data_IF_484350845288
#
_entry.id   IF_484350845288
#
_cell.length_a   1.000
_cell.length_b   1.000
_cell.length_c   1.000
_cell.angle_alpha   90.00
_cell.angle_beta   90.00
_cell.angle_gamma   90.00
#
_symmetry.space_group_name_H-M   'P 1'
#
loop_
_entity.id
_entity.type
_entity.pdbx_description
1 polymer ?
#
# COMPACT_ATOMS: atom_id res chain seq x y z
N UNK A 1 27.06 46.22 -40.09
CA UNK A 1 27.50 46.15 -38.82
C UNK A 1 26.03 45.37 -37.78
N UNK A 2 26.15 44.24 -38.16
CA UNK A 2 24.80 43.69 -37.30
C UNK A 2 25.14 42.75 -36.14
N UNK A 3 24.11 43.19 -35.40
CA UNK A 3 23.69 42.10 -33.94
C UNK A 3 22.51 41.91 -34.08
N UNK A 4 22.05 41.02 -34.35
CA UNK A 4 20.76 40.46 -34.56
C UNK A 4 20.88 39.63 -33.06
N UNK A 5 19.51 40.18 -32.36
CA UNK A 5 19.20 39.70 -31.09
C UNK A 5 18.99 37.88 -30.99
N UNK A 6 19.96 37.35 -30.45
CA UNK A 6 19.26 35.86 -29.93
C UNK A 6 18.82 35.82 -28.70
N UNK A 7 17.44 36.03 -28.59
CA UNK A 7 16.62 35.50 -28.12
C UNK A 7 16.72 33.72 -28.07
N UNK A 8 17.13 33.51 -26.90
CA UNK A 8 17.10 32.10 -26.71
C UNK A 8 16.33 32.03 -25.82
N UNK A 9 14.65 31.72 -26.78
CA UNK A 9 13.87 30.67 -26.83
C UNK A 9 13.82 30.08 -27.29
N UNK A 10 14.14 28.58 -26.54
CA UNK A 10 14.48 27.23 -27.02
C UNK A 10 13.45 26.66 -26.09
N UNK A 11 12.11 26.54 -27.11
CA UNK A 11 11.13 25.84 -26.13
C UNK A 11 11.36 24.27 -25.18
N UNK A 12 11.23 24.26 -24.31
CA UNK A 12 10.99 23.13 -23.42
C UNK A 12 9.74 22.42 -23.65
N UNK A 13 10.05 21.43 -24.91
CA UNK A 13 8.84 20.90 -26.15
C UNK A 13 8.82 19.42 -25.35
N UNK A 14 7.39 19.55 -24.45
CA UNK A 14 6.85 18.22 -24.33
C UNK A 14 7.59 16.69 -24.75
N UNK A 15 8.25 16.33 -25.54
CA UNK A 15 9.77 15.33 -26.37
C UNK A 15 11.04 15.31 -24.93
N UNK A 16 10.76 16.76 -24.63
CA UNK A 16 12.06 16.86 -23.45
C UNK A 16 11.54 15.57 -21.94
N UNK A 17 10.02 16.72 -21.48
CA UNK A 17 9.58 15.86 -20.19
C UNK A 17 9.52 14.15 -20.61
N UNK A 18 9.23 14.04 -21.49
CA UNK A 18 8.81 12.45 -21.82
C UNK A 18 10.11 11.66 -21.38
N UNK A 19 11.34 12.07 -22.37
CA UNK A 19 12.44 11.01 -21.88
C UNK A 19 12.92 11.27 -21.08
N UNK A 20 13.26 12.73 -20.05
CA UNK A 20 13.33 12.79 -18.75
C UNK A 20 12.40 11.49 -17.48
N UNK A 21 11.43 11.66 -18.01
CA UNK A 21 9.96 10.26 -17.61
C UNK A 21 10.39 9.08 -17.66
N UNK A 22 11.20 8.34 -19.11
CA UNK A 22 11.36 7.46 -19.11
C UNK A 22 12.96 7.28 -18.06
N UNK A 23 13.50 8.19 -18.44
CA UNK A 23 15.35 7.96 -17.48
C UNK A 23 14.80 8.09 -16.02
N UNK A 24 14.34 8.64 -15.76
CA UNK A 24 13.65 8.76 -14.03
C UNK A 24 13.01 7.50 -13.28
N UNK A 25 12.22 6.41 -13.89
CA UNK A 25 11.27 5.87 -14.11
C UNK A 25 12.29 4.67 -14.14
N UNK A 26 13.55 4.37 -15.42
CA UNK A 26 14.35 3.30 -14.96
C UNK A 26 15.38 3.50 -13.88
N UNK A 27 15.63 4.79 -13.56
CA UNK A 27 16.83 4.83 -12.11
C UNK A 27 15.49 4.51 -11.07
N UNK A 28 14.51 4.90 -11.19
CA UNK A 28 13.49 4.28 -9.66
C UNK A 28 13.65 2.59 -9.79
N UNK A 29 13.77 1.49 -10.87
CA UNK A 29 13.69 0.45 -11.30
C UNK A 29 14.85 0.00 -11.10
N UNK A 30 15.77 0.35 -11.08
CA UNK A 30 17.08 -0.07 -10.68
C UNK A 30 17.33 -0.05 -9.45
N UNK A 31 16.81 1.14 -8.63
CA UNK A 31 16.90 1.30 -7.27
C UNK A 31 16.09 0.42 -6.50
N UNK A 32 14.79 -0.25 -6.77
CA UNK A 32 13.81 -0.83 -6.21
C UNK A 32 14.53 -2.56 -6.37
N UNK A 33 15.17 -2.54 -7.75
CA UNK A 33 15.91 -4.11 -8.13
C UNK A 33 17.16 -4.11 -7.52
N UNK A 34 18.00 -3.38 -6.85
CA UNK A 34 19.19 -3.80 -5.84
C UNK A 34 18.67 -3.43 -4.81
N UNK A 35 17.53 -3.19 -4.31
CA UNK A 35 17.21 -3.62 -2.98
C UNK A 35 16.44 -4.91 -2.78
N UNK A 36 17.18 -6.05 -4.06
CA UNK A 36 15.97 -7.80 -4.38
C UNK A 36 14.95 -7.47 -3.94
N UNK A 37 14.12 -6.73 -4.31
CA UNK A 37 12.72 -6.31 -4.77
C UNK A 37 12.08 -7.40 -5.81
N UNK A 38 12.67 -7.58 -7.22
CA UNK A 38 12.03 -8.51 -7.82
C UNK A 38 12.72 -9.89 -8.15
N UNK A 39 13.84 -10.50 -6.97
CA UNK A 39 14.32 -11.13 -6.81
C UNK A 39 13.67 -12.51 -6.92
N UNK A 40 12.52 -12.97 -6.37
CA UNK A 40 11.49 -13.66 -6.71
C UNK A 40 10.42 -13.82 -7.60
N UNK A 41 9.84 -12.98 -8.20
CA UNK A 41 9.55 -12.47 -9.58
C UNK A 41 9.96 -11.35 -10.25
N UNK A 42 10.82 -11.37 -11.79
CA UNK A 42 11.02 -10.23 -12.15
C UNK A 42 9.87 -9.86 -13.10
N UNK A 43 8.65 -10.00 -13.28
CA UNK A 43 8.17 -10.00 -14.30
C UNK A 43 7.65 -8.72 -13.73
N UNK A 44 7.72 -8.46 -12.22
CA UNK A 44 7.03 -7.19 -11.89
C UNK A 44 8.43 -5.84 -12.08
N UNK A 45 9.10 -6.44 -12.55
CA UNK A 45 10.36 -5.03 -12.93
C UNK A 45 9.88 -4.55 -14.27
N UNK A 46 9.22 -5.50 -15.17
CA UNK A 46 8.88 -5.03 -16.65
C UNK A 46 7.76 -4.49 -16.38
N UNK A 47 6.54 -4.77 -15.25
CA UNK A 47 5.29 -3.67 -14.78
C UNK A 47 6.13 -2.13 -14.34
N UNK A 48 6.75 -2.12 -13.85
CA UNK A 48 7.27 -0.72 -13.63
C UNK A 48 7.73 -0.17 -14.31
N UNK A 49 8.85 -1.19 -15.22
CA UNK A 49 9.82 -0.24 -16.42
C UNK A 49 8.53 0.38 -17.24
N UNK A 50 7.43 -0.30 -17.21
CA UNK A 50 6.47 -0.25 -18.13
C UNK A 50 5.18 0.93 -18.07
N UNK A 51 4.38 0.99 -16.75
CA UNK A 51 3.89 1.39 -16.36
C UNK A 51 4.47 3.02 -15.65
N UNK A 52 3.69 4.17 -16.21
CA UNK A 52 4.41 5.33 -15.81
C UNK A 52 3.67 6.44 -14.74
N UNK A 53 4.17 5.79 -13.51
CA UNK A 53 3.45 6.79 -12.63
C UNK A 53 3.00 8.19 -12.45
N UNK A 54 4.23 9.26 -12.92
CA UNK A 54 3.84 10.56 -13.30
C UNK A 54 2.55 10.55 -13.53
N UNK A 55 1.89 9.73 -14.61
CA UNK A 55 0.51 9.85 -14.98
C UNK A 55 -0.75 9.43 -13.90
N UNK A 56 -0.24 9.11 -12.79
CA UNK A 56 -1.22 8.57 -11.80
C UNK A 56 -0.86 9.93 -10.52
N UNK A 57 0.50 10.57 -10.62
CA UNK A 57 0.03 11.51 -10.18
C UNK A 57 0.86 12.52 -11.05
N UNK A 58 -0.74 13.14 -11.07
CA UNK A 58 -0.62 14.68 -11.95
C UNK A 58 -0.26 15.51 -11.11
N UNK A 59 -0.29 15.47 -9.38
CA UNK A 59 0.45 16.61 -8.69
C UNK A 59 0.44 15.88 -7.49
N UNK A 60 1.33 16.75 -6.65
CA UNK A 60 1.20 15.48 -5.17
C UNK A 60 1.39 16.84 -4.31
N UNK A 61 1.53 16.87 -3.02
CA UNK A 61 1.54 17.89 -1.70
C UNK A 61 2.65 17.67 -1.13
N UNK A 62 3.55 18.32 -0.76
CA UNK A 62 5.11 18.47 0.03
C UNK A 62 4.76 19.30 1.06
N UNK A 63 5.86 18.81 2.36
CA UNK A 63 5.87 19.86 3.10
C UNK A 63 6.85 21.06 3.29
N UNK A 64 6.66 21.95 3.06
CA UNK A 64 7.76 22.87 3.23
C UNK A 64 7.93 23.78 4.19
N UNK A 65 8.83 24.58 4.54
CA UNK A 65 8.40 26.05 6.15
C UNK A 65 7.67 26.33 6.04
N UNK A 66 7.05 25.98 6.66
CA UNK A 66 5.38 27.72 6.86
C UNK A 66 4.19 26.97 6.30
N UNK A 67 4.33 25.85 5.51
CA UNK A 67 3.04 24.90 5.20
C UNK A 67 3.19 23.77 4.12
N UNK A 68 2.22 23.46 3.33
CA UNK A 68 2.50 22.93 1.92
C UNK A 68 2.46 23.49 0.83
N UNK A 69 2.82 22.69 0.13
CA UNK A 69 3.84 23.58 -1.10
C UNK A 69 2.71 22.21 -2.65
N UNK A 70 1.70 22.71 -3.68
CA UNK A 70 1.25 21.61 -4.91
C UNK A 70 2.57 21.55 -5.64
N UNK A 71 3.07 20.51 -6.10
CA UNK A 71 3.84 20.23 -7.26
C UNK A 71 3.03 19.74 -8.29
N UNK A 72 3.12 19.96 -9.48
CA UNK A 72 1.70 19.81 -10.57
C UNK A 72 2.64 19.83 -11.80
N UNK A 73 2.59 18.57 -12.46
CA UNK A 73 2.72 18.39 -14.59
C UNK A 73 2.91 19.29 -15.29
N UNK A 74 1.86 20.34 -14.98
CA UNK A 74 1.21 21.15 -15.88
C UNK A 74 1.32 22.78 -15.34
N UNK A 75 2.32 22.91 -14.36
CA UNK A 75 3.24 24.33 -13.72
C UNK A 75 4.12 24.83 -14.97
N UNK A 76 3.33 26.19 -15.03
CA UNK A 76 4.15 26.76 -15.85
C UNK A 76 5.53 27.41 -15.55
N UNK A 77 6.24 27.16 -15.06
CA UNK A 77 7.51 27.00 -14.56
C UNK A 77 8.16 25.67 -14.98
N UNK A 78 9.18 25.38 -15.81
CA UNK A 78 9.85 24.13 -16.33
C UNK A 78 10.42 23.56 -15.35
N UNK A 79 11.45 24.16 -14.16
CA UNK A 79 11.38 24.24 -13.17
C UNK A 79 10.95 23.33 -12.15
N UNK A 80 9.91 23.95 -11.90
CA UNK A 80 8.66 23.22 -10.75
C UNK A 80 8.03 22.47 -11.67
N UNK A 81 7.70 21.62 -13.42
CA UNK A 81 7.51 20.97 -13.59
C UNK A 81 8.78 19.70 -13.76
N UNK A 82 9.72 19.81 -13.47
CA UNK A 82 11.04 18.78 -13.34
C UNK A 82 11.12 18.56 -11.81
N UNK A 83 11.16 19.27 -10.96
CA UNK A 83 10.66 18.95 -9.33
C UNK A 83 9.82 17.69 -9.27
N UNK A 84 8.62 18.51 -9.84
CA UNK A 84 7.13 17.08 -10.07
C UNK A 84 7.72 16.27 -10.43
N UNK A 85 8.47 15.85 -11.81
CA UNK A 85 8.50 14.43 -12.25
C UNK A 85 9.68 13.59 -11.26
N UNK A 86 10.73 14.42 -10.49
CA UNK A 86 11.31 13.99 -10.43
C UNK A 86 11.13 13.12 -9.04
N UNK A 87 10.27 13.81 -8.44
CA UNK A 87 9.79 13.41 -6.96
C UNK A 87 8.22 12.35 -7.50
N UNK A 88 7.89 12.36 -8.33
CA UNK A 88 7.09 11.30 -9.18
C UNK A 88 7.40 10.05 -9.02
N UNK A 89 8.69 10.27 -9.32
CA UNK A 89 9.72 8.83 -9.56
C UNK A 89 10.93 8.51 -8.13
N UNK A 90 10.61 9.34 -6.96
CA UNK A 90 11.49 9.04 -5.79
C UNK A 90 10.81 7.95 -5.16
N UNK A 91 11.66 7.36 -4.68
CA UNK A 91 11.12 6.00 -3.98
C UNK A 91 10.63 6.35 -2.40
N UNK A 92 9.63 7.42 -2.39
CA UNK A 92 8.41 7.58 -1.19
C UNK A 92 7.24 7.65 -1.69
N UNK A 93 6.02 7.57 -0.58
CA UNK A 93 4.76 7.86 -0.72
C UNK A 93 4.93 9.28 -1.04
N UNK A 94 3.40 9.67 -1.50
CA UNK A 94 3.18 11.02 -2.01
C UNK A 94 1.87 11.20 -1.51
N UNK A 95 2.06 12.38 -1.06
CA UNK A 95 -0.03 12.96 -0.67
C UNK A 95 -0.81 13.29 -1.76
N UNK A 96 -1.39 12.99 -2.07
CA UNK A 96 -1.99 13.03 -3.52
C UNK A 96 -3.31 13.69 -3.13
N UNK A 97 -4.12 13.61 -1.91
CA UNK A 97 -5.32 14.63 -1.61
C UNK A 97 -5.16 14.82 -0.05
N UNK A 98 -5.50 15.46 0.10
CA UNK A 98 -5.30 16.06 1.50
C UNK A 98 -6.71 17.16 2.00
N UNK A 99 -7.55 16.68 3.83
CA UNK A 99 -9.01 17.77 3.38
C UNK A 99 -8.88 18.22 4.78
N UNK A 100 -8.67 19.01 5.44
CA UNK A 100 -8.78 19.74 6.61
C UNK A 100 -7.55 19.77 7.24
N UNK A 101 -6.44 18.96 6.89
CA UNK A 101 -5.05 18.69 6.86
C UNK A 101 -4.70 17.63 7.16
N UNK A 102 -5.67 16.56 7.02
CA UNK A 102 -5.30 15.19 7.21
C UNK A 102 -4.95 14.39 5.83
N UNK A 103 -4.44 13.56 5.75
CA UNK A 103 -4.11 12.56 4.65
C UNK A 103 -5.02 12.20 4.12
N UNK A 104 -5.82 11.85 2.97
CA UNK A 104 -7.28 11.28 2.56
C UNK A 104 -6.41 10.49 1.36
N UNK A 105 -5.58 10.34 0.70
CA UNK A 105 -4.73 9.39 -0.30
C UNK A 105 -3.32 9.44 -0.47
N UNK A 106 -2.98 8.63 -0.54
CA UNK A 106 -1.68 9.26 -1.42
C UNK A 106 -1.40 7.80 -2.38
N UNK A 107 0.03 7.92 -3.44
CA UNK A 107 0.14 6.80 -4.10
C UNK A 107 1.47 6.35 -3.03
N UNK A 108 1.80 5.40 -2.50
CA UNK A 108 2.14 4.73 -2.10
C UNK A 108 3.79 4.59 -2.30
N UNK A 109 4.31 4.02 -1.40
CA UNK A 109 6.39 3.89 -1.88
C UNK A 109 6.65 2.85 -2.24
N UNK A 110 7.06 3.42 -4.01
CA UNK A 110 7.46 2.24 -5.12
C UNK A 110 8.15 0.75 -5.12
N UNK A 111 9.02 1.04 -3.74
CA UNK A 111 9.65 -0.11 -3.24
C UNK A 111 8.96 -1.09 -2.41
N UNK A 112 8.46 -0.34 -1.14
CA UNK A 112 6.82 -1.31 -0.65
C UNK A 112 6.04 -2.14 -1.38
N UNK A 113 5.78 -1.24 -2.52
CA UNK A 113 4.65 -1.81 -3.72
C UNK A 113 5.05 -3.52 -4.69
N UNK A 114 6.36 -2.79 -4.76
CA UNK A 114 6.99 -3.77 -5.47
C UNK A 114 6.81 -5.05 -4.44
N UNK A 115 7.74 -4.98 -3.16
CA UNK A 115 7.71 -6.26 -2.59
C UNK A 115 5.98 -6.78 -2.17
N UNK A 116 5.17 -6.07 -2.01
CA UNK A 116 3.60 -6.29 -1.56
C UNK A 116 3.15 -6.99 -3.01
N UNK A 117 3.72 -6.69 -4.52
CA UNK A 117 2.67 -6.96 -4.99
C UNK A 117 4.02 -8.65 -5.48
N UNK A 118 5.20 -8.72 -5.06
CA UNK A 118 5.81 -9.89 -5.52
C UNK A 118 5.29 -10.27 -4.17
N UNK A 119 5.19 -10.55 -2.99
CA UNK A 119 4.84 -11.39 -1.89
C UNK A 119 3.34 -11.46 -2.43
N UNK A 120 2.31 -10.66 -3.00
CA UNK A 120 1.08 -11.42 -3.07
C UNK A 120 1.51 -12.55 -4.28
N UNK A 121 2.47 -13.36 -4.68
CA UNK A 121 2.35 -14.76 -5.75
C UNK A 121 1.16 -14.34 -6.65
N UNK A 122 1.22 -13.77 -7.53
CA UNK A 122 -0.04 -13.58 -8.34
C UNK A 122 0.62 -15.05 -9.75
N UNK A 123 0.02 -15.78 -10.07
CA UNK A 123 -0.15 -16.90 -11.34
C UNK A 123 -0.94 -16.10 -12.37
N UNK A 124 -0.55 -16.30 -13.42
CA UNK A 124 -1.22 -16.17 -14.40
C UNK A 124 -2.89 -17.10 -14.60
N UNK A 125 -3.88 -15.96 -15.22
CA UNK A 125 -5.25 -16.60 -14.93
C UNK A 125 -5.66 -15.82 -13.35
N UNK A 126 -4.61 -15.66 -12.57
CA UNK A 126 -5.14 -15.23 -10.84
C UNK A 126 -6.53 -13.50 -11.60
N UNK A 127 -7.60 -14.10 -10.52
CA UNK A 127 -8.32 -12.54 -10.15
C UNK A 127 -8.13 -12.05 -9.28
N UNK A 128 -8.17 -10.48 -9.06
CA UNK A 128 -7.03 -9.83 -7.92
C UNK A 128 -8.20 -9.07 -7.61
N UNK A 129 -8.74 -8.64 -6.30
CA UNK A 129 -9.15 -7.73 -5.45
C UNK A 129 -7.78 -7.04 -5.31
N UNK A 130 -8.09 -5.16 -5.43
CA UNK A 130 -7.18 -4.49 -4.54
C UNK A 130 -8.34 -3.50 -4.02
N UNK A 131 -8.04 -3.35 -2.45
CA UNK A 131 -8.85 -2.63 -1.14
C UNK A 131 -8.21 -1.72 -1.41
N UNK A 132 -8.36 -0.03 -1.89
CA UNK A 132 -7.70 1.04 -1.73
C UNK A 132 -7.37 1.56 -3.10
N UNK A 133 -7.84 1.96 -4.38
CA UNK A 133 -7.65 2.02 -5.51
C UNK A 133 -6.59 3.44 -5.67
N UNK A 134 -6.72 4.70 -4.86
CA UNK A 134 -6.21 5.25 -4.53
C UNK A 134 -6.26 6.07 -5.81
N UNK A 135 -4.61 6.51 -6.59
CA UNK A 135 -4.26 6.71 -8.39
C UNK A 135 -4.35 6.05 -9.32
N UNK A 136 -4.71 4.76 -8.59
CA UNK A 136 -5.06 3.82 -9.70
C UNK A 136 -3.76 3.16 -10.33
N UNK A 137 -2.71 3.71 -9.71
CA UNK A 137 -0.96 3.30 -9.86
C UNK A 137 -0.92 1.69 -10.02
N UNK A 138 -1.29 0.88 -8.63
CA UNK A 138 -0.93 -0.07 -8.16
C UNK A 138 -2.16 -1.19 -9.31
N UNK A 139 -3.46 -0.59 -9.35
CA UNK A 139 -4.12 -1.53 -10.31
C UNK A 139 -3.83 -1.45 -12.13
N UNK A 140 -2.79 -0.40 -12.17
CA UNK A 140 -2.05 -0.73 -13.37
C UNK A 140 -0.77 -1.45 -13.91
N UNK A 141 -0.34 -1.87 -12.26
CA UNK A 141 1.03 -2.81 -12.54
C UNK A 141 0.21 -4.08 -12.14
N UNK A 142 -0.74 -4.10 -11.61
CA UNK A 142 -1.70 -5.77 -11.72
C UNK A 142 -1.83 -5.88 -13.28
N UNK A 143 -2.38 -4.62 -13.63
CA UNK A 143 -3.21 -4.91 -15.43
C UNK A 143 -2.34 -5.35 -16.01
N UNK A 144 -0.75 -5.29 -15.92
CA UNK A 144 0.04 -4.82 -16.94
C UNK A 144 0.89 -6.37 -16.89
N UNK A 145 0.27 -6.99 -15.92
CA UNK A 145 0.96 -8.35 -15.07
C UNK A 145 0.12 -9.48 -15.23
N UNK A 146 -1.34 -8.96 -15.68
CA UNK A 146 -2.68 -9.94 -15.29
C UNK A 146 -3.69 -9.48 -16.17
N UNK A 147 -3.23 -8.52 -17.07
CA UNK A 147 -4.26 -7.88 -18.03
C UNK A 147 -5.38 -7.59 -16.85
N UNK A 148 -6.53 -6.95 -17.97
CA UNK A 148 -7.36 -5.55 -17.20
C UNK A 148 -8.30 -6.48 -16.79
N UNK A 149 -9.07 -7.18 -17.15
CA UNK A 149 -10.43 -7.58 -16.94
C UNK A 149 -9.85 -8.33 -15.13
N UNK A 150 -8.99 -9.27 -15.23
CA UNK A 150 -8.08 -9.60 -13.90
C UNK A 150 -8.48 -8.78 -12.44
N UNK A 151 -8.30 -7.42 -12.86
CA UNK A 151 -8.37 -6.78 -11.62
C UNK A 151 -9.16 -5.89 -11.44
N UNK A 152 -9.59 -5.76 -9.99
CA UNK A 152 -11.11 -4.94 -9.52
C UNK A 152 -10.31 -4.60 -8.46
N UNK A 153 -10.99 -2.81 -8.50
CA UNK A 153 -10.11 -1.89 -7.61
C UNK A 153 -10.91 -1.32 -6.90
N UNK A 154 -11.19 -1.20 -5.63
CA UNK A 154 -12.40 -0.72 -4.32
C UNK A 154 -11.72 0.37 -3.90
N UNK A 155 -12.31 1.86 -4.07
CA UNK A 155 -12.09 2.74 -3.22
C UNK A 155 -13.45 3.52 -2.69
N UNK A 156 -13.36 3.68 -1.42
CA UNK A 156 -14.99 4.14 -1.05
C UNK A 156 -15.62 5.91 -1.28
N UNK A 157 -14.13 6.49 -1.86
CA UNK A 157 -14.29 7.47 -1.93
C UNK A 157 -14.53 8.39 -4.05
N UNK A 158 -15.71 8.55 -4.16
CA UNK A 158 -16.34 8.62 -5.84
C UNK A 158 -15.12 9.63 -6.78
N UNK A 159 -14.78 10.65 -6.21
CA UNK A 159 -13.54 11.70 -6.42
C UNK A 159 -12.27 10.32 -7.19
N UNK A 160 -11.86 10.02 -5.91
CA UNK A 160 -11.14 9.09 -5.71
C UNK A 160 -10.78 7.76 -6.90
N UNK A 161 -12.16 7.40 -6.73
CA UNK A 161 -12.45 6.08 -7.97
C UNK A 161 -12.75 6.76 -9.36
N UNK A 162 -12.74 7.87 -9.64
CA UNK A 162 -12.98 8.67 -10.93
C UNK A 162 -11.64 8.88 -11.27
N UNK A 163 -11.14 9.63 -10.84
CA UNK A 163 -9.56 10.04 -10.51
C UNK A 163 -8.65 8.64 -11.29
N UNK A 164 -8.68 7.42 -10.63
CA UNK A 164 -7.95 6.47 -10.98
C UNK A 164 -8.58 5.65 -12.35
N UNK A 165 -9.79 5.99 -12.97
CA UNK A 165 -10.42 5.40 -13.66
C UNK A 165 -9.56 6.21 -15.01
N UNK A 166 -9.60 7.51 -14.64
CA UNK A 166 -9.24 8.38 -15.64
C UNK A 166 -7.69 8.54 -16.39
N UNK A 167 -6.77 7.94 -14.87
CA UNK A 167 -5.31 7.64 -14.63
C UNK A 167 -5.34 6.62 -15.66
N UNK A 168 -6.03 5.82 -15.03
CA UNK A 168 -5.92 4.14 -15.94
C UNK A 168 -6.04 4.46 -17.46
N UNK A 169 -6.91 5.14 -17.80
CA UNK A 169 -6.93 5.42 -19.34
C UNK A 169 -6.20 6.56 -19.85
N UNK A 170 -5.64 7.46 -19.32
CA UNK A 170 -4.22 8.38 -19.72
C UNK A 170 -3.61 7.38 -19.89
N UNK A 171 -2.92 6.20 -19.39
CA UNK A 171 -1.96 5.51 -19.22
C UNK A 171 -1.90 4.09 -20.26
N UNK A 172 -2.81 4.19 -20.46
CA UNK A 172 -3.45 3.09 -21.61
C UNK A 172 -3.38 1.82 -20.67
N UNK A 173 -4.41 1.93 -19.91
CA UNK A 173 -4.28 0.89 -18.83
C UNK A 173 -6.27 0.59 -18.78
N UNK A 174 -6.65 -0.46 -18.23
CA UNK A 174 -7.69 -0.41 -17.89
C UNK A 174 -7.90 -1.98 -16.57
N UNK A 175 -8.47 -1.35 -15.71
CA UNK A 175 -8.97 -2.32 -14.76
C UNK A 175 -10.64 -2.00 -14.68
N UNK A 176 -11.44 -3.24 -13.51
CA UNK A 176 -12.59 -2.49 -12.97
C UNK A 176 -12.34 -1.84 -11.72
N UNK A 177 -12.66 -0.48 -11.58
CA UNK A 177 -12.86 0.58 -10.67
C UNK A 177 -14.11 0.45 -10.33
N UNK A 178 -14.53 0.29 -9.18
CA UNK A 178 -15.50 -0.10 -7.84
C UNK A 178 -15.19 1.08 -6.95
N UNK A 179 -16.60 1.80 -6.88
CA UNK A 179 -16.74 2.72 -5.84
C UNK A 179 -17.43 2.81 -4.73
N UNK A 180 -16.98 2.07 -3.27
CA UNK A 180 -17.71 1.11 -2.73
C UNK A 180 -16.48 0.98 -1.15
N UNK A 181 -17.47 0.15 -0.18
CA UNK A 181 -16.74 0.11 0.94
C UNK A 181 -15.87 -1.00 0.65
N UNK A 182 -14.65 -1.11 0.93
CA UNK A 182 -13.52 -2.39 0.77
C UNK A 182 -13.37 -2.92 1.91
N UNK A 183 -14.06 -2.75 2.96
CA UNK A 183 -14.13 -3.82 3.91
C UNK A 183 -15.33 -4.99 3.48
N UNK A 184 -16.44 -4.16 2.75
CA UNK A 184 -17.13 -5.74 1.98
C UNK A 184 -16.89 -6.41 0.72
N UNK A 185 -15.57 -5.91 0.73
CA UNK A 185 -14.72 -6.96 -0.78
C UNK A 185 -15.78 -6.40 -2.47
N UNK A 186 -15.93 -7.22 -2.99
CA UNK A 186 -16.60 -6.93 -4.15
C UNK A 186 -17.31 -8.44 -4.75
N UNK A 187 -18.69 -8.63 -4.22
CA UNK A 187 -19.06 -9.90 -4.42
C UNK A 187 -19.65 -10.32 -5.83
N UNK A 188 -19.77 -8.79 -6.25
CA UNK A 188 -20.40 -9.02 -8.24
C UNK A 188 -19.17 -9.82 -8.76
N UNK A 189 -18.28 -9.66 -8.29
CA UNK A 189 -16.72 -10.25 -8.35
C UNK A 189 -16.09 -11.34 -8.42
N UNK A 190 -16.35 -11.30 -7.35
CA UNK A 190 -16.15 -12.76 -6.74
C UNK A 190 -16.43 -14.19 -7.70
N UNK A 191 -15.44 -15.21 -7.56
CA UNK A 191 -14.69 -15.35 -6.51
C UNK A 191 -12.96 -14.76 -6.75
N UNK A 192 -11.84 -14.00 -5.92
CA UNK A 192 -11.05 -13.69 -6.05
C UNK A 192 -9.91 -14.87 -5.92
N UNK A 193 -8.44 -14.67 -6.01
CA UNK A 193 -7.55 -15.61 -6.45
C UNK A 193 -6.25 -15.29 -5.12
N UNK A 194 -6.18 -13.65 -5.09
CA UNK A 194 -5.23 -12.43 -4.51
C UNK A 194 -6.04 -11.43 -4.27
N UNK A 195 -5.98 -11.40 -2.54
CA UNK A 195 -7.01 -10.30 -2.38
C UNK A 195 -5.44 -9.16 -1.78
N UNK A 196 -4.93 -7.69 -1.99
CA UNK A 196 -3.95 -6.89 -2.02
C UNK A 196 -4.63 -5.38 -1.17
N UNK A 197 -4.25 -5.39 0.12
CA UNK A 197 -4.75 -4.70 0.93
C UNK A 197 -3.76 -2.81 0.75
N UNK A 198 -4.36 -1.73 0.38
CA UNK A 198 -3.43 -0.75 0.13
C UNK A 198 -3.74 0.60 1.40
N UNK A 199 -4.19 -0.37 2.49
CA UNK A 199 -4.85 1.15 3.45
C UNK A 199 -4.43 0.37 4.73
N UNK A 200 -4.00 0.91 5.76
CA UNK A 200 -4.20 0.38 7.01
C UNK A 200 -5.74 -0.17 7.44
N UNK A 201 -5.90 -1.51 8.58
CA UNK A 201 -6.76 -2.12 8.86
C UNK A 201 -6.66 -2.94 10.13
N UNK A 202 -8.25 -2.62 10.90
CA UNK A 202 -7.96 -2.79 12.67
C UNK A 202 -7.93 -4.59 12.20
N UNK A 203 -8.39 -4.78 11.14
CA UNK A 203 -8.70 -6.04 11.20
C UNK A 203 -8.79 -6.88 10.09
N UNK A 204 -8.97 -7.90 9.26
CA UNK A 204 -9.15 -8.77 8.25
C UNK A 204 -10.62 -9.17 8.26
N UNK A 205 -11.78 -8.39 7.29
CA UNK A 205 -12.45 -8.73 7.48
C UNK A 205 -13.23 -10.34 6.55
N UNK A 206 -13.84 -10.98 7.39
CA UNK A 206 -14.51 -12.35 7.58
C UNK A 206 -14.98 -12.43 5.67
N UNK A 207 -15.84 -11.03 5.70
CA UNK A 207 -16.61 -11.41 4.26
C UNK A 207 -15.87 -11.68 2.73
N UNK A 208 -14.39 -10.98 3.16
CA UNK A 208 -13.30 -11.60 2.37
C UNK A 208 -13.05 -13.17 2.19
N UNK A 209 -13.11 -13.88 3.16
CA UNK A 209 -13.00 -15.23 2.58
C UNK A 209 -14.21 -15.94 1.94
N UNK A 210 -15.53 -15.73 2.04
CA UNK A 210 -16.55 -15.98 1.16
C UNK A 210 -16.17 -15.53 -0.43
N UNK A 211 -15.36 -14.38 -0.60
CA UNK A 211 -14.92 -14.45 -1.91
C UNK A 211 -13.55 -14.82 -2.27
N UNK A 212 -13.21 -15.51 -1.36
CA UNK A 212 -12.15 -16.11 -2.50
C UNK A 212 -12.22 -17.81 -2.81
N UNK A 213 -11.22 -18.09 -3.70
CA UNK A 213 -11.16 -19.24 -3.57
C UNK A 213 -10.49 -20.30 -2.42
N UNK A 214 -10.74 -21.36 -2.47
CA UNK A 214 -9.47 -21.98 -1.73
C UNK A 214 -8.41 -21.80 -2.16
N UNK A 215 -7.22 -21.78 -1.27
CA UNK A 215 -5.69 -21.29 -1.57
C UNK A 215 -5.75 -19.88 -1.56
N UNK A 216 -6.44 -19.30 -2.13
CA UNK A 216 -6.44 -17.47 -2.28
C UNK A 216 -5.72 -17.25 -1.05
N UNK A 217 -4.45 -16.20 -1.44
CA UNK A 217 -3.75 -14.89 -0.57
C UNK A 217 -4.19 -14.02 -0.35
N UNK A 218 -4.56 -13.38 1.12
CA UNK A 218 -4.76 -12.25 0.83
C UNK A 218 -3.83 -11.56 1.77
N UNK A 219 -3.27 -10.19 1.42
CA UNK A 219 -1.91 -9.69 1.88
C UNK A 219 -2.63 -7.93 2.43
N UNK A 220 -2.72 -7.99 3.22
CA UNK A 220 -2.89 -7.02 4.29
C UNK A 220 -1.66 -6.01 4.72
N UNK A 221 -2.06 -4.66 4.83
CA UNK A 221 -1.50 -3.82 6.67
C UNK A 221 -2.00 -4.28 7.73
N UNK A 222 -1.48 -4.81 8.10
CA UNK A 222 -2.40 -4.78 9.60
C UNK A 222 -1.39 -4.32 10.98
N UNK A 223 -1.38 -3.37 11.80
CA UNK A 223 -0.60 -2.67 12.66
C UNK A 223 0.25 -2.31 11.83
N UNK A 224 1.55 -2.47 12.24
CA UNK A 224 2.90 -1.72 11.14
C UNK A 224 3.46 -2.43 10.40
N UNK A 225 3.15 -3.60 9.75
CA UNK A 225 3.30 -4.80 9.20
C UNK A 225 2.34 -5.57 8.36
N UNK A 226 2.71 -6.38 7.34
CA UNK A 226 2.22 -6.64 6.49
C UNK A 226 2.05 -8.35 6.48
N UNK A 227 0.66 -8.98 6.96
CA UNK A 227 0.10 -10.21 6.75
C UNK A 227 -0.21 -10.73 5.70
N UNK A 228 0.22 -11.85 5.25
CA UNK A 228 -0.12 -13.00 4.77
C UNK A 228 -0.33 -13.96 4.97
N UNK A 229 -1.74 -14.42 4.50
CA UNK A 229 -2.86 -15.06 4.84
C UNK A 229 -2.99 -15.97 3.77
N UNK A 230 -3.64 -17.22 3.97
CA UNK A 230 -3.84 -18.30 2.96
C UNK A 230 -5.55 -18.67 2.87
N UNK A 231 -6.32 -18.64 2.55
CA UNK A 231 -7.71 -18.85 2.65
C UNK A 231 -7.93 -20.26 2.59
N UNK A 232 -8.48 -21.03 3.51
CA UNK A 232 -8.60 -22.23 3.13
C UNK A 232 -10.12 -22.54 2.58
N UNK A 233 -11.14 -21.95 3.40
CA UNK A 233 -12.58 -21.83 2.96
C UNK A 233 -13.25 -20.52 3.90
N UNK A 234 -14.26 -20.82 3.51
CA UNK A 234 -15.14 -19.03 4.06
C UNK A 234 -14.64 -18.85 5.17
N UNK A 235 -14.44 -19.51 6.06
CA UNK A 235 -14.56 -19.41 7.36
C UNK A 235 -12.85 -19.41 7.88
N UNK A 236 -11.94 -19.68 7.18
CA UNK A 236 -10.70 -19.99 7.98
C UNK A 236 -9.33 -19.65 6.55
N UNK A 237 -8.71 -18.52 7.21
CA UNK A 237 -7.67 -18.49 6.78
C UNK A 237 -6.37 -18.26 8.08
N UNK A 238 -5.72 -18.48 7.53
CA UNK A 238 -4.39 -18.00 8.58
C UNK A 238 -3.17 -17.74 7.45
N UNK A 239 -2.12 -17.30 8.32
CA UNK A 239 -0.76 -16.79 8.14
C UNK A 239 0.31 -15.83 8.67
N UNK A 240 1.12 -15.74 8.01
CA UNK A 240 2.37 -14.96 8.57
C UNK A 240 2.53 -13.42 8.32
N UNK A 241 3.36 -12.80 9.07
CA UNK A 241 3.63 -11.05 8.71
C UNK A 241 5.06 -11.33 8.56
N UNK A 242 5.43 -10.65 6.96
CA UNK A 242 6.46 -10.50 6.86
C UNK A 242 7.32 -9.76 7.50
N UNK A 243 8.77 -9.85 7.40
CA UNK A 243 9.91 -8.50 8.24
C UNK A 243 9.32 -7.44 7.95
N UNK A 244 8.59 -6.81 6.73
CA UNK A 244 8.96 -5.52 6.51
C UNK A 244 7.90 -5.17 7.16
N UNK A 245 8.00 -3.76 7.36
CA UNK A 245 7.16 -2.90 8.12
C UNK A 245 6.57 -1.70 7.08
N UNK A 246 4.94 -1.32 7.54
CA UNK A 246 4.47 -1.07 6.14
C UNK A 246 3.85 0.55 7.25
N UNK A 247 3.63 1.12 6.48
CA UNK A 247 2.84 2.54 6.88
C UNK A 247 1.64 2.54 6.15
N UNK A 248 0.46 3.08 6.09
CA UNK A 248 -0.34 2.98 5.14
C UNK A 248 -1.62 4.16 5.66
N UNK A 249 -2.32 4.98 4.64
CA UNK A 249 -3.71 5.61 5.51
C UNK A 249 -4.54 4.94 5.93
N UNK A 250 -5.76 5.19 7.16
CA UNK A 250 -6.54 4.15 7.55
C UNK A 250 -7.39 4.16 6.40
N UNK A 251 -8.06 2.58 6.38
CA UNK A 251 -9.26 2.47 5.50
C UNK A 251 -10.27 2.90 6.48
N UNK A 252 -11.34 3.38 5.35
CA UNK A 252 -12.29 4.38 6.14
C UNK A 252 -13.39 3.83 5.56
N UNK A 253 -14.35 3.72 6.52
CA UNK A 253 -15.70 3.04 6.24
C UNK A 253 -15.92 2.07 7.10
N UNK A 254 -16.46 0.98 6.99
CA UNK A 254 -16.65 -0.52 8.30
C UNK A 254 -15.49 -0.69 8.01
N UNK A 255 -14.67 -1.25 9.47
CA UNK A 255 -13.33 -1.89 9.52
C UNK A 255 -12.21 -1.21 9.93
N UNK A 256 -12.62 0.34 9.49
CA UNK A 256 -11.55 1.30 9.62
C UNK A 256 -11.56 2.12 10.85
N UNK A 257 -10.30 2.69 10.84
CA UNK A 257 -10.04 3.46 12.16
C UNK A 257 -8.60 3.75 12.70
N UNK A 258 -8.31 5.12 13.27
CA UNK A 258 -6.82 5.65 13.45
C UNK A 258 -6.77 4.63 14.71
N UNK A 259 -5.16 4.24 14.23
CA UNK A 259 -4.62 3.22 16.05
C UNK A 259 -4.32 5.01 16.77
N UNK A 260 -4.58 4.35 17.97
CA UNK A 260 -4.76 5.24 18.94
C UNK A 260 -3.60 5.65 19.53
N UNK A 261 -2.78 6.45 19.74
CA UNK A 261 -1.51 6.71 20.37
C UNK A 261 -1.44 6.68 22.02
N UNK A 262 -2.46 5.90 22.69
CA UNK A 262 -2.80 6.44 24.05
C UNK A 262 -1.78 5.69 25.13
N UNK A 263 -0.74 5.05 24.31
CA UNK A 263 0.55 4.02 25.12
C UNK A 263 1.54 5.08 25.37
N UNK A 264 1.69 6.38 24.98
CA UNK A 264 2.99 6.75 24.83
C UNK A 264 3.21 7.18 25.78
N UNK A 265 2.14 7.33 26.88
CA UNK A 265 2.70 8.09 28.43
C UNK A 265 2.80 7.02 29.36
N UNK A 266 2.81 5.49 28.98
CA UNK A 266 3.07 4.30 29.80
C UNK A 266 4.37 3.72 29.61
N UNK A 267 4.99 4.23 29.29
CA UNK A 267 6.39 3.46 28.32
C UNK A 267 7.62 4.41 28.22
N UNK A 268 8.63 4.00 28.26
CA UNK A 268 10.35 4.92 27.73
C UNK A 268 9.93 5.34 26.84
N UNK A 269 10.37 6.08 25.88
CA UNK A 269 10.76 6.79 24.70
C UNK A 269 11.25 6.22 24.20
N UNK A 270 12.73 5.42 24.49
CA UNK A 270 13.48 4.36 23.41
C UNK A 270 12.01 3.55 23.44
N UNK A 271 11.58 2.83 23.64
CA UNK A 271 10.84 1.49 23.30
C UNK A 271 9.72 2.05 22.18
N UNK A 272 9.06 3.26 22.77
CA UNK A 272 8.13 3.75 22.26
C UNK A 272 8.73 4.23 20.21
N UNK A 273 10.31 4.14 20.36
CA UNK A 273 10.60 4.60 18.86
C UNK A 273 11.25 2.80 18.38
N UNK A 274 11.34 1.62 19.25
CA UNK A 274 11.49 0.96 18.36
C UNK A 274 10.37 0.11 16.94
N UNK A 275 10.56 -0.13 16.15
CA UNK A 275 9.42 -0.12 15.49
C UNK A 275 9.04 -1.89 15.83
N UNK A 276 9.66 -2.29 15.65
CA UNK A 276 8.73 -3.87 16.13
C UNK A 276 8.54 -3.98 16.98
N UNK A 277 9.13 -3.06 18.15
CA UNK A 277 7.84 -2.99 19.49
C UNK A 277 6.49 -2.19 19.16
N UNK A 278 6.88 -1.36 18.23
CA UNK A 278 5.46 -0.79 17.99
C UNK A 278 4.66 -1.52 16.82
N UNK A 279 5.05 -2.58 16.49
CA UNK A 279 4.49 -3.48 16.10
C UNK A 279 3.65 -3.98 16.86
N UNK A 280 4.49 -4.72 17.79
CA UNK A 280 4.08 -5.55 18.68
C UNK A 280 2.75 -5.31 19.81
N UNK A 281 2.84 -4.00 20.36
CA UNK A 281 1.84 -3.08 21.08
C UNK A 281 0.82 -2.98 20.00
N UNK A 282 0.92 -2.29 18.72
CA UNK A 282 -0.54 -1.99 18.17
C UNK A 282 -1.06 -3.16 18.23
N UNK A 283 -0.58 -4.72 17.42
CA UNK A 283 -1.27 -5.74 17.52
C UNK A 283 -1.79 -6.52 18.15
N UNK A 284 -1.11 -6.26 19.74
CA UNK A 284 -1.45 -7.26 21.09
C UNK A 284 -2.13 -5.85 21.93
N UNK A 285 -1.34 -5.07 22.09
CA UNK A 285 -2.22 -4.37 22.99
C UNK A 285 -3.54 -3.35 22.35
N UNK A 286 -3.05 -2.98 21.13
CA UNK A 286 -4.23 -2.00 20.76
C UNK A 286 -5.25 -2.76 19.90
N UNK A 287 -5.20 -3.99 19.66
CA UNK A 287 -5.92 -4.43 18.94
C UNK A 287 -6.47 -6.28 19.73
N UNK A 288 -5.10 -6.88 20.40
CA UNK A 288 -5.78 -7.57 21.42
C UNK A 288 -6.03 -7.38 22.59
N UNK A 289 -6.33 -5.60 23.24
CA UNK A 289 -6.44 -5.84 24.43
C UNK A 289 -5.39 -5.68 25.53
N UNK A 290 -4.12 -6.45 25.10
CA UNK A 290 -2.91 -6.84 26.43
C UNK A 290 -2.94 -5.26 27.06
N UNK A 291 -2.54 -5.75 28.13
CA UNK A 291 -1.79 -4.56 29.17
C UNK A 291 -0.49 -4.43 28.41
N UNK A 292 -0.26 -2.57 28.01
CA UNK A 292 1.32 -2.49 27.60
C UNK A 292 2.67 -3.32 28.26
N UNK A 293 2.57 -3.23 29.31
CA UNK A 293 3.59 -4.11 30.73
C UNK A 293 3.71 -5.25 29.93
N UNK A 294 2.32 -5.93 30.43
CA UNK A 294 2.37 -7.68 29.63
C UNK A 294 2.98 -7.87 28.49
N UNK A 295 2.83 -6.56 27.57
CA UNK A 295 3.27 -6.87 25.82
C UNK A 295 5.07 -6.88 25.98
N UNK A 296 5.03 -5.73 26.78
CA UNK A 296 6.65 -6.05 26.80
C UNK A 296 7.47 -7.20 27.75
N UNK A 297 6.84 -7.24 28.57
CA UNK A 297 6.97 -8.36 29.40
C UNK A 297 7.39 -9.77 28.47
N UNK A 298 6.66 -10.14 27.39
CA UNK A 298 6.21 -10.85 26.81
C UNK A 298 7.30 -11.02 25.72
N UNK A 299 7.72 -9.68 25.05
CA UNK A 299 8.78 -9.27 23.92
C UNK A 299 9.60 -9.59 24.30
N UNK A 300 9.68 -9.20 25.76
CA UNK A 300 11.58 -9.42 26.06
C UNK A 300 12.02 -10.80 26.40
N UNK A 301 11.15 -11.59 27.22
CA UNK A 301 11.38 -12.80 27.44
C UNK A 301 11.26 -14.00 26.12
N UNK A 302 10.81 -13.46 25.11
CA UNK A 302 10.96 -14.46 23.72
C UNK A 302 12.09 -13.75 22.75
N UNK A 303 13.05 -13.04 23.84
CA UNK A 303 14.34 -12.38 22.68
C UNK A 303 14.40 -11.44 21.89
N UNK A 304 12.98 -10.74 22.09
CA UNK A 304 12.74 -9.47 21.28
C UNK A 304 12.31 -9.85 19.62
N UNK A 305 11.34 -11.25 19.58
CA UNK A 305 11.19 -11.57 18.38
C UNK A 305 10.86 -10.81 17.34
N UNK A 306 11.51 -10.25 16.03
CA UNK A 306 11.06 -9.80 14.82
C UNK A 306 9.37 -9.77 14.00
N UNK A 307 8.98 -9.51 13.12
CA UNK A 307 7.49 -9.44 12.88
C UNK A 307 6.96 -11.23 12.35
N UNK A 308 8.17 -11.72 11.56
CA UNK A 308 7.92 -12.73 11.11
C UNK A 308 7.55 -13.91 11.78
N UNK A 309 8.12 -14.16 13.15
CA UNK A 309 7.92 -14.78 14.11
C UNK A 309 6.12 -14.99 14.67
N UNK A 310 5.24 -13.65 13.91
CA UNK A 310 4.16 -13.51 14.53
C UNK A 310 3.50 -14.33 13.25
N UNK A 311 1.70 -14.32 13.36
CA UNK A 311 0.75 -15.10 12.66
C UNK A 311 -0.18 -14.29 13.09
N UNK A 312 -1.14 -15.05 12.33
CA UNK A 312 -2.82 -14.45 12.60
C UNK A 312 -3.31 -15.43 11.95
N UNK A 313 -4.18 -15.84 12.76
CA UNK A 313 -5.80 -17.12 12.07
C UNK A 313 -7.13 -16.31 12.43
N UNK A 314 -7.85 -16.72 11.39
CA UNK A 314 -9.41 -16.29 10.99
C UNK A 314 -10.03 -17.48 11.22
N UNK A 315 -10.88 -18.21 11.92
CA UNK A 315 -11.78 -19.20 12.84
C UNK A 315 -12.92 -19.06 12.90
N UNK A 316 -13.83 -19.10 11.94
CA UNK A 316 -15.79 -19.05 12.10
C UNK A 316 -16.00 -18.10 12.82
N UNK A 317 -15.17 -16.92 12.56
CA UNK A 317 -15.54 -14.92 12.86
C UNK A 317 -14.64 -15.04 14.03
N UNK A 318 -13.87 -15.88 14.55
CA UNK A 318 -12.70 -15.09 15.39
C UNK A 318 -11.71 -14.67 14.79
N UNK A 319 -10.98 -13.79 15.12
CA UNK A 319 -9.49 -13.82 15.03
C UNK A 319 -8.65 -13.27 15.99
N UNK A 320 -7.35 -14.38 16.16
CA UNK A 320 -6.05 -14.12 17.23
C UNK A 320 -5.19 -13.98 16.77
N UNK A 321 -4.43 -13.15 16.99
CA UNK A 321 -2.73 -13.01 16.75
C UNK A 321 -1.66 -14.28 17.65
N UNK A 322 -0.36 -14.59 17.10
CA UNK A 322 0.04 -15.72 17.72
C UNK A 322 1.78 -15.45 17.49
N UNK A 323 2.31 -16.19 18.39
CA UNK A 323 4.22 -15.97 18.30
C UNK A 323 4.09 -17.46 18.14
N UNK A 324 4.77 -17.74 17.36
CA UNK A 324 5.77 -18.54 16.72
C UNK A 324 4.42 -19.66 16.33
N UNK A 325 3.76 -19.79 16.67
CA UNK A 325 2.37 -21.06 16.68
C UNK A 325 0.92 -20.80 17.35
N UNK A 326 -0.25 -21.15 16.70
CA UNK A 326 -1.42 -20.86 16.89
C UNK A 326 -1.67 -21.62 17.87
N UNK A 327 -1.15 -22.88 18.24
CA UNK A 327 -1.30 -23.83 19.18
C UNK A 327 -0.59 -23.38 20.47
N UNK A 328 0.21 -22.23 20.44
CA UNK A 328 1.22 -21.78 21.19
C UNK A 328 0.73 -21.13 22.49
N UNK A 329 1.63 -20.95 24.07
CA UNK A 329 0.99 -20.57 24.66
C UNK A 329 0.86 -18.89 24.66
N UNK A 330 1.24 -18.73 23.29
CA UNK A 330 1.41 -16.72 23.15
C UNK A 330 0.28 -16.54 21.78
N UNK A 331 -0.83 -16.51 22.38
CA UNK A 331 -2.37 -16.42 21.24
C UNK A 331 -3.24 -15.52 22.38
N UNK A 332 -3.69 -14.51 21.44
CA UNK A 332 -4.21 -13.27 21.51
C UNK A 332 -5.40 -12.94 20.87
N UNK A 333 -6.76 -12.76 21.23
CA UNK A 333 -7.70 -12.23 20.34
C UNK A 333 -7.05 -10.86 19.66
N UNK A 334 -8.05 -10.85 18.66
CA UNK A 334 -7.49 -9.25 17.62
C UNK A 334 -9.45 -8.90 17.65
N UNK A 335 -9.31 -7.56 18.01
CA UNK A 335 -10.68 -6.92 17.94
C UNK A 335 -11.24 -6.13 16.94
N UNK A 336 -11.98 -6.47 16.47
CA UNK A 336 -12.01 -5.00 15.38
C UNK A 336 -12.01 -5.69 13.45
N UNK A 337 -12.16 -7.06 13.61
CA UNK A 337 -12.63 -8.16 12.92
C UNK A 337 -14.21 -8.21 12.61
N UNK A 338 -14.41 -7.34 11.93
CA UNK A 338 -15.48 -7.34 11.31
C UNK A 338 -16.62 -7.88 10.09
#
# INVERSE_FOLDING_TARGET
MGAEHADAEGGDSDGDLAVRAERARAALVREIELNGAFDADPRWRDAFAAVPRHLFVPYYIVGVPGGYERLWGQDPDPRRRLRWLEGAYADQPLATRMRDGELISSSSQPSLMATMLVELGVEDGDRVLEVGAGTGYNAALLAHRLGPDAVTTVDLDPEITESARAHLAAAGYRAVVVTGDGARGCPERAPFDRIIVTCALRGVPFVWLEQCRPGARILAPLSTGIVVLTVRDAGFAQGRFLSTSAYFVALRGAGGGEAGSGWAGRLPRSLVRDEVFRFVLTLVGEYGGVDAREVLRVWEREGRPGRERFGVTLDQGRAYAWLDDPAGPHVWPLRGSA
#
